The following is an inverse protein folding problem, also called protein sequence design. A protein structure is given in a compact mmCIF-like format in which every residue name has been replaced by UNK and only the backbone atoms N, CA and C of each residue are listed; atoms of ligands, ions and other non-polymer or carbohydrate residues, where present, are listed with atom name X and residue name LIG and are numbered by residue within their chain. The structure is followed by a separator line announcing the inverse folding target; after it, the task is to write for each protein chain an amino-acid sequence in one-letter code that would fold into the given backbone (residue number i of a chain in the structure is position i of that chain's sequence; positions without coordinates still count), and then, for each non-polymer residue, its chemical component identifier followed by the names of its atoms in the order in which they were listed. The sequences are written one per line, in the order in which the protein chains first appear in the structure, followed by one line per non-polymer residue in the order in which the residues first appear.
data_IF_009401689714
#
_entry.id   IF_009401689714
#
_cell.length_a   1.000
_cell.length_b   1.000
_cell.length_c   1.000
_cell.angle_alpha   90.00
_cell.angle_beta   90.00
_cell.angle_gamma   90.00
#
_symmetry.space_group_name_H-M   'P 1'
#
loop_
_entity.id
_entity.type
_entity.pdbx_description
1 polymer ?
#
# COMPACT_ATOMS: atom_id res chain seq x y z
N UNK A 1 11.26 -1.25 -9.35
CA UNK A 1 10.77 0.28 -10.15
C UNK A 1 9.80 0.86 -8.35
N UNK A 2 9.57 2.05 -7.96
CA UNK A 2 9.01 1.74 -6.72
C UNK A 2 7.83 2.58 -6.90
N UNK A 3 6.80 2.12 -5.67
CA UNK A 3 5.27 2.73 -5.91
C UNK A 3 5.16 3.92 -6.14
N UNK A 4 4.33 4.80 -6.77
CA UNK A 4 4.14 6.08 -6.84
C UNK A 4 3.32 6.79 -5.82
N UNK A 5 3.69 7.92 -5.30
CA UNK A 5 2.90 7.93 -4.45
C UNK A 5 1.29 8.79 -4.95
N UNK A 6 1.12 9.24 -5.89
CA UNK A 6 -0.44 9.17 -6.98
C UNK A 6 -1.34 8.62 -7.11
N UNK A 7 -0.62 7.16 -6.31
CA UNK A 7 -1.59 5.68 -6.19
C UNK A 7 -2.89 6.64 -4.89
N UNK A 8 -2.55 6.88 -3.99
CA UNK A 8 -3.08 7.25 -3.13
C UNK A 8 -4.23 8.47 -3.12
N UNK A 9 -4.71 8.81 -4.43
CA UNK A 9 -5.54 9.71 -4.87
C UNK A 9 -7.08 8.74 -5.20
N UNK A 10 -6.46 7.36 -5.54
CA UNK A 10 -7.58 6.09 -6.05
C UNK A 10 -8.53 5.36 -4.65
N UNK A 11 -9.13 6.56 -4.44
CA UNK A 11 -9.69 6.53 -2.87
C UNK A 11 -10.83 5.32 -3.13
N UNK A 12 -11.31 4.79 -4.20
CA UNK A 12 -12.04 3.86 -4.35
C UNK A 12 -11.41 2.12 -4.84
N UNK A 13 -10.04 2.73 -4.89
CA UNK A 13 -9.83 0.98 -4.77
C UNK A 13 -9.42 -0.12 -4.01
N UNK A 14 -10.08 -0.80 -4.17
CA UNK A 14 -10.74 -1.59 -3.45
C UNK A 14 -8.93 -2.59 -3.17
N UNK A 15 -8.63 -3.43 -4.48
CA UNK A 15 -7.60 -3.95 -4.29
C UNK A 15 -6.17 -3.81 -5.02
N UNK A 16 -4.96 -3.99 -4.55
CA UNK A 16 -3.60 -3.17 -4.76
C UNK A 16 -2.72 -5.00 -4.55
N UNK A 17 -2.52 -5.31 -5.01
CA UNK A 17 -1.90 -7.13 -5.30
C UNK A 17 -1.21 -6.56 -6.34
N UNK A 18 0.45 -6.37 -5.40
CA UNK A 18 1.63 -6.35 -6.32
C UNK A 18 2.68 -8.02 -5.55
N UNK A 19 2.71 -8.58 -6.16
CA UNK A 19 3.53 -9.95 -5.98
C UNK A 19 4.89 -10.30 -6.11
N UNK A 20 5.75 -11.10 -6.01
CA UNK A 20 6.44 -11.52 -6.66
C UNK A 20 6.89 -10.67 -7.84
N UNK A 21 7.51 -9.34 -7.67
CA UNK A 21 7.82 -8.08 -8.42
C UNK A 21 9.53 -8.12 -7.95
N UNK A 22 9.91 -7.05 -8.53
CA UNK A 22 11.23 -6.15 -8.43
C UNK A 22 10.81 -4.72 -7.37
N UNK A 23 9.47 -4.91 -6.72
CA UNK A 23 9.27 -3.63 -6.18
C UNK A 23 10.46 -2.77 -5.73
N UNK A 24 10.63 -1.92 -5.19
CA UNK A 24 11.99 -1.22 -4.55
C UNK A 24 11.80 0.05 -3.57
N UNK A 25 12.48 0.23 -2.43
CA UNK A 25 11.85 1.65 -1.73
C UNK A 25 11.05 1.69 -0.71
N UNK A 26 10.52 2.54 -0.40
CA UNK A 26 9.49 2.51 0.79
C UNK A 26 7.65 2.44 0.33
N UNK A 27 6.90 2.27 1.11
CA UNK A 27 5.19 2.54 1.04
C UNK A 27 5.19 4.01 0.99
N UNK A 28 4.40 4.25 0.09
CA UNK A 28 3.90 5.72 0.29
C UNK A 28 3.49 6.29 1.17
N UNK A 29 3.36 6.86 2.19
CA UNK A 29 1.94 7.11 3.08
C UNK A 29 0.95 7.58 2.42
N UNK A 30 0.60 8.71 1.44
CA UNK A 30 -0.53 8.15 0.89
C UNK A 30 -1.38 7.20 0.12
N UNK A 31 -0.63 6.02 0.25
CA UNK A 31 -1.23 4.43 0.32
C UNK A 31 -1.91 4.21 1.34
N UNK A 32 -1.73 4.90 2.39
CA UNK A 32 -2.59 4.87 3.82
C UNK A 32 -3.90 5.70 3.71
N UNK A 33 -4.20 6.92 2.32
CA UNK A 33 -5.44 7.40 2.57
C UNK A 33 -6.46 6.39 1.40
N UNK A 34 -6.10 4.92 1.02
CA UNK A 34 -7.20 4.03 0.29
C UNK A 34 -7.83 3.17 1.66
N UNK A 35 -8.90 3.98 2.02
CA UNK A 35 -9.84 3.71 3.09
C UNK A 35 -11.18 2.78 2.54
N UNK A 36 -10.70 2.89 1.27
CA UNK A 36 -12.04 1.80 0.42
C UNK A 36 -10.77 0.08 0.03
N UNK A 37 -9.83 0.04 0.20
CA UNK A 37 -8.71 -1.09 0.27
C UNK A 37 -9.20 -2.46 1.32
N UNK A 38 -9.76 -3.13 0.37
CA UNK A 38 -10.13 -4.01 1.46
C UNK A 38 -8.63 -5.30 1.12
N UNK A 39 -8.23 -5.77 -0.01
CA UNK A 39 -7.07 -6.48 -0.30
C UNK A 39 -5.91 -5.72 -0.62
N UNK A 40 -4.85 -5.77 0.17
CA UNK A 40 -3.59 -5.24 -0.08
C UNK A 40 -2.26 -6.45 0.02
N UNK A 41 -1.37 -6.42 -1.04
CA UNK A 41 -0.83 -7.32 -0.72
C UNK A 41 1.17 -6.98 -1.79
N UNK A 42 1.99 -6.97 -1.06
CA UNK A 42 3.30 -6.83 -1.72
C UNK A 42 4.33 -7.56 -1.39
N UNK A 43 3.86 -9.08 -0.92
CA UNK A 43 4.65 -10.47 -0.90
C UNK A 43 5.36 -10.50 -2.05
N UNK A 44 7.24 -10.74 -1.30
CA UNK A 44 7.62 -11.02 -2.47
C UNK A 44 8.46 -9.94 -3.34
N UNK A 45 8.55 -9.15 -3.20
CA UNK A 45 9.01 -8.09 -3.09
C UNK A 45 10.50 -7.20 -2.46
N UNK A 46 11.41 -6.46 -2.84
CA UNK A 46 12.26 -5.73 -2.13
C UNK A 46 11.73 -4.07 -1.48
N UNK A 47 10.53 -3.98 -0.85
CA UNK A 47 10.01 -3.16 0.06
C UNK A 47 10.79 -3.04 1.49
N UNK A 48 11.23 -1.70 2.06
CA UNK A 48 11.88 -1.59 2.87
C UNK A 48 10.78 -0.26 3.83
N UNK A 49 11.37 0.25 5.13
CA UNK A 49 11.26 1.43 5.61
C UNK A 49 10.20 0.79 6.83
N UNK A 50 9.28 1.63 7.10
CA UNK A 50 8.66 1.44 8.68
C UNK A 50 6.78 1.61 8.17
N UNK A 51 6.18 0.75 8.38
CA UNK A 51 5.12 1.10 8.60
C UNK A 51 4.20 2.04 9.61
N UNK A 52 3.29 2.73 9.53
CA UNK A 52 3.13 4.11 10.11
C UNK A 52 2.25 3.00 11.50
N UNK A 53 2.55 3.39 12.68
CA UNK A 53 1.77 3.20 14.14
C UNK A 53 0.70 2.74 14.08
N UNK A 54 0.10 3.89 13.05
CA UNK A 54 -1.87 3.50 13.31
C UNK A 54 -2.09 3.23 11.67
N UNK A 55 -1.21 2.66 11.07
CA UNK A 55 -1.78 1.45 9.52
C UNK A 55 -3.16 1.18 9.50
N UNK A 56 -3.48 0.46 10.45
CA UNK A 56 -4.69 -0.96 10.71
C UNK A 56 -5.58 0.71 10.49
N UNK A 57 -5.18 1.73 11.13
CA UNK A 57 -6.71 2.89 11.66
C UNK A 57 -7.33 3.26 10.15
N UNK A 58 -5.90 3.58 9.50
CA UNK A 58 -6.41 4.01 8.09
C UNK A 58 -6.70 3.18 6.79
N UNK A 59 -6.45 1.48 7.20
CA UNK A 59 -7.01 0.64 6.31
C UNK A 59 -8.20 -0.06 7.18
N UNK A 60 -9.27 0.50 7.31
CA UNK A 60 -10.22 0.20 8.45
C UNK A 60 -11.23 -1.18 7.68
N UNK A 61 -11.50 -1.48 6.27
CA UNK A 61 -11.41 -2.27 5.20
C UNK A 61 -10.35 -3.33 4.91
N UNK A 62 -9.56 -3.47 5.55
CA UNK A 62 -8.35 -4.43 5.60
C UNK A 62 -8.61 -5.74 5.75
N UNK A 63 -8.45 -6.47 5.07
CA UNK A 63 -9.21 -8.46 5.81
C UNK A 63 -7.65 -9.03 5.48
#
# INVERSE_FOLDING_TARGET
GNIPPELGSLTHLMAFIVQMNNVTGTLPESLFNLSALEDLSFMSNQLTGHLPKDAGRFLPNLQ
#
